data_IF_970646421167
#
_entry.id   IF_970646421167
#
_cell.length_a   1.000
_cell.length_b   1.000
_cell.length_c   1.000
_cell.angle_alpha   90.00
_cell.angle_beta   90.00
_cell.angle_gamma   90.00
#
_symmetry.space_group_name_H-M   'P 1'
#
loop_
_entity.id
_entity.type
_entity.pdbx_description
1 polymer ?
#
# COMPACT_ATOMS: atom_id res chain seq x y z
N UNK A 1 6.01 7.09 5.51
CA UNK A 1 5.06 6.60 4.39
C UNK A 1 5.82 5.02 3.86
N UNK A 2 5.37 4.28 4.04
CA UNK A 2 6.24 2.57 3.76
C UNK A 2 6.88 3.36 2.58
N UNK A 3 5.92 3.54 1.34
CA UNK A 3 6.10 3.39 -0.40
C UNK A 3 6.15 4.78 -0.86
N UNK A 4 5.95 5.82 -0.54
CA UNK A 4 6.58 7.11 -0.85
C UNK A 4 7.81 7.41 -0.99
N UNK A 5 8.77 7.17 0.36
CA UNK A 5 9.92 7.09 0.31
C UNK A 5 10.56 6.54 -0.60
N UNK A 6 10.09 6.01 -1.02
CA UNK A 6 10.97 4.88 -2.11
C UNK A 6 12.20 5.17 -3.19
N UNK A 7 13.03 5.66 -3.27
CA UNK A 7 14.21 5.96 -4.10
C UNK A 7 13.71 5.92 -5.73
N UNK A 8 13.72 6.78 -6.87
CA UNK A 8 13.92 5.93 -8.06
C UNK A 8 14.99 5.16 -8.48
N UNK A 9 14.29 4.01 -9.11
CA UNK A 9 15.41 2.67 -9.50
C UNK A 9 16.04 3.21 -10.61
N UNK A 10 17.17 3.32 -10.78
CA UNK A 10 18.49 4.11 -12.40
C UNK A 10 17.77 2.34 -13.53
N UNK A 11 17.45 2.85 -14.26
CA UNK A 11 18.09 1.96 -15.50
C UNK A 11 19.33 1.07 -15.57
N UNK A 12 19.79 0.57 -16.35
CA UNK A 12 20.88 -0.30 -16.39
C UNK A 12 21.79 0.31 -17.18
N UNK A 13 21.63 1.25 -18.39
CA UNK A 13 22.17 2.33 -19.49
C UNK A 13 22.67 3.27 -18.39
N UNK A 14 21.74 3.86 -17.57
CA UNK A 14 22.28 5.16 -16.86
C UNK A 14 23.22 4.50 -15.57
N UNK A 15 22.93 2.99 -14.82
CA UNK A 15 24.19 2.80 -14.14
C UNK A 15 25.14 2.52 -14.48
N UNK A 16 25.36 1.74 -15.64
CA UNK A 16 26.19 1.34 -16.35
C UNK A 16 27.42 2.36 -16.40
N UNK A 17 26.66 3.65 -17.54
CA UNK A 17 27.21 4.73 -17.92
C UNK A 17 27.82 5.77 -16.53
N UNK A 18 27.20 6.10 -15.22
CA UNK A 18 27.61 6.13 -14.36
C UNK A 18 28.88 6.14 -13.69
N UNK A 19 28.74 4.15 -13.58
CA UNK A 19 30.23 3.66 -13.17
C UNK A 19 31.12 3.73 -13.78
N UNK A 20 31.40 3.72 -15.19
CA UNK A 20 32.27 3.55 -15.92
C UNK A 20 32.71 5.21 -16.04
N UNK A 21 31.64 6.28 -16.30
CA UNK A 21 32.38 7.55 -15.95
C UNK A 21 32.96 7.91 -15.32
N UNK A 22 32.66 7.60 -13.89
CA UNK A 22 33.20 7.48 -12.48
C UNK A 22 34.29 6.56 -12.32
N UNK A 23 34.87 5.92 -13.04
CA UNK A 23 35.79 4.77 -12.84
C UNK A 23 36.90 5.89 -13.65
N UNK A 24 36.86 6.07 -14.97
CA UNK A 24 37.66 6.58 -15.55
C UNK A 24 38.05 7.79 -15.47
N UNK A 25 36.91 8.50 -14.20
CA UNK A 25 37.72 9.64 -13.78
C UNK A 25 38.62 9.25 -12.55
N UNK A 26 38.63 8.13 -11.77
CA UNK A 26 39.27 8.06 -10.69
C UNK A 26 40.41 7.28 -11.43
N UNK A 27 40.91 6.54 -12.94
CA UNK A 27 42.21 6.59 -13.17
C UNK A 27 42.64 7.59 -14.15
N UNK A 28 42.55 8.61 -13.87
CA UNK A 28 42.86 9.89 -14.56
C UNK A 28 43.77 10.48 -13.13
N UNK A 29 43.44 10.08 -12.35
CA UNK A 29 44.46 10.35 -11.33
C UNK A 29 45.47 9.71 -10.45
N UNK A 30 45.71 8.50 -11.21
CA UNK A 30 46.63 7.49 -10.76
C UNK A 30 47.44 7.35 -12.37
N UNK A 31 48.75 6.22 -11.94
CA UNK A 31 49.53 5.81 -13.39
C UNK A 31 49.14 3.96 -13.15
N UNK A 32 50.11 3.61 -14.48
CA UNK A 32 49.93 2.60 -14.84
C UNK A 32 49.25 1.22 -13.82
N UNK A 33 49.64 0.55 -13.10
CA UNK A 33 48.60 -0.53 -12.82
C UNK A 33 47.66 -0.12 -11.74
N UNK A 34 48.36 0.71 -10.88
CA UNK A 34 47.25 1.44 -9.82
C UNK A 34 45.62 1.85 -10.56
N UNK A 35 45.93 2.62 -11.68
CA UNK A 35 44.77 3.44 -12.47
C UNK A 35 43.90 2.32 -12.78
N UNK A 36 44.71 0.98 -13.47
CA UNK A 36 43.56 -0.04 -13.62
C UNK A 36 42.98 -0.70 -12.69
N UNK A 37 43.29 -1.08 -11.37
CA UNK A 37 42.88 -1.51 -10.12
C UNK A 37 41.69 -0.46 -9.42
N UNK A 38 42.17 0.74 -9.79
CA UNK A 38 41.83 1.78 -9.19
C UNK A 38 39.89 1.81 -9.92
N UNK A 39 40.25 1.69 -11.15
CA UNK A 39 39.47 1.93 -11.93
C UNK A 39 38.34 0.35 -11.76
N UNK A 40 38.78 -0.64 -11.54
CA UNK A 40 37.53 -1.57 -11.25
C UNK A 40 37.30 -1.52 -10.31
N UNK A 41 37.99 -0.84 -9.46
CA UNK A 41 37.23 -1.04 -7.75
C UNK A 41 36.40 0.12 -7.90
N UNK A 42 36.05 0.96 -8.58
CA UNK A 42 35.29 2.05 -8.69
C UNK A 42 33.85 1.71 -9.39
N UNK A 43 34.21 1.48 -10.02
CA UNK A 43 33.34 0.75 -11.38
C UNK A 43 32.18 -0.57 -10.83
N UNK A 44 32.98 -1.15 -9.59
CA UNK A 44 32.00 -2.74 -9.26
C UNK A 44 31.13 -2.09 -8.39
N UNK A 45 32.34 -1.36 -7.04
CA UNK A 45 30.97 -0.80 -5.94
C UNK A 45 30.38 0.25 -6.46
N UNK A 46 30.47 1.37 -7.40
CA UNK A 46 29.04 1.84 -8.04
C UNK A 46 28.37 0.69 -8.51
N UNK A 47 28.32 -0.06 -9.13
CA UNK A 47 27.47 -1.17 -9.60
C UNK A 47 26.85 -1.89 -8.26
N UNK A 48 27.63 -2.66 -7.58
CA UNK A 48 27.09 -3.23 -5.96
C UNK A 48 26.23 -2.97 -5.51
N UNK A 49 27.00 -0.92 -5.13
CA UNK A 49 25.96 -0.34 -4.33
C UNK A 49 24.69 0.52 -4.34
N UNK A 50 25.16 0.55 -5.70
CA UNK A 50 23.61 1.05 -6.43
C UNK A 50 22.65 0.16 -6.24
N UNK A 51 22.93 -1.37 -7.21
CA UNK A 51 22.04 -2.15 -7.18
C UNK A 51 21.25 -2.82 -5.82
N UNK A 52 22.50 -2.84 -4.50
CA UNK A 52 21.75 -3.14 -3.43
C UNK A 52 21.11 -2.00 -2.16
N UNK A 53 21.39 -0.73 -2.70
CA UNK A 53 21.00 0.00 -2.77
C UNK A 53 19.29 0.11 -2.95
N UNK A 54 18.52 0.15 -4.28
CA UNK A 54 17.60 -0.66 -4.59
C UNK A 54 16.94 -1.27 -3.97
N UNK A 55 17.39 -2.42 -3.44
CA UNK A 55 16.63 -3.71 -2.42
C UNK A 55 16.72 -3.44 -1.28
N UNK A 56 17.40 -2.21 -1.07
CA UNK A 56 17.24 -2.33 0.48
C UNK A 56 17.06 -1.13 1.05
N UNK A 57 15.72 -0.20 -0.11
CA UNK A 57 14.84 0.69 0.53
C UNK A 57 13.93 0.28 0.31
N UNK A 58 13.48 -0.96 -0.34
CA UNK A 58 11.90 -1.38 -0.39
C UNK A 58 11.98 -2.14 0.98
N UNK A 59 10.72 -1.72 1.77
CA UNK A 59 10.26 -2.86 2.77
C UNK A 59 10.26 -4.22 3.07
N UNK A 60 10.60 -5.41 3.78
CA UNK A 60 10.57 -6.86 4.00
C UNK A 60 8.84 -6.75 3.52
N UNK A 61 8.58 -7.41 2.95
CA UNK A 61 7.10 -8.10 2.73
C UNK A 61 6.90 -9.22 3.85
N UNK A 62 7.89 -9.67 3.86
CA UNK A 62 8.08 -10.79 5.16
C UNK A 62 7.56 -10.76 6.32
N UNK A 63 7.89 -9.47 7.00
CA UNK A 63 7.52 -9.25 8.18
C UNK A 63 6.63 -8.30 8.78
N UNK A 64 5.21 -8.79 9.37
CA UNK A 64 4.07 -7.69 9.72
C UNK A 64 4.81 -6.62 10.17
N UNK A 65 5.72 -6.59 10.86
CA UNK A 65 6.56 -5.13 11.36
C UNK A 65 7.26 -4.16 10.15
N UNK A 66 7.23 -4.62 9.38
CA UNK A 66 7.45 -3.85 8.55
C UNK A 66 6.75 -3.92 7.31
N UNK A 67 5.86 -4.03 7.20
CA UNK A 67 4.45 -3.80 6.05
C UNK A 67 3.22 -4.87 6.87
N UNK A 68 2.33 -3.71 7.65
CA UNK A 68 1.03 -4.12 7.88
C UNK A 68 0.17 -5.18 6.97
N UNK A 69 -0.64 -5.90 7.48
CA UNK A 69 -1.33 -6.94 6.01
C UNK A 69 -2.31 -5.98 5.49
N UNK A 70 -2.84 -5.04 6.12
CA UNK A 70 -3.61 -4.21 5.18
C UNK A 70 -2.67 -3.77 4.00
N UNK A 71 -1.53 -2.67 4.20
CA UNK A 71 -0.73 -2.48 2.80
C UNK A 71 -0.68 -3.74 2.18
N UNK A 72 0.21 -4.97 2.56
CA UNK A 72 0.70 -5.70 1.65
C UNK A 72 -0.51 -6.30 0.73
N UNK A 73 -1.54 -7.00 1.19
CA UNK A 73 -2.62 -6.54 0.71
C UNK A 73 -3.13 -5.84 -0.52
N UNK A 74 -3.19 -4.54 -0.32
CA UNK A 74 -3.20 -3.66 -1.00
C UNK A 74 -1.81 -3.08 -2.12
N UNK A 75 -0.53 -4.04 -1.69
CA UNK A 75 0.47 -3.64 -2.88
C UNK A 75 0.08 -5.05 -3.59
N UNK A 76 -0.09 -6.17 -3.68
CA UNK A 76 -0.33 -7.45 -3.79
C UNK A 76 -1.32 -7.28 -5.16
N UNK A 77 -2.46 -7.16 -4.48
CA UNK A 77 -3.52 -6.54 -5.65
C UNK A 77 -2.75 -5.66 -6.78
N UNK A 78 -1.92 -4.64 -6.52
CA UNK A 78 -1.35 -3.68 -7.47
C UNK A 78 -0.10 -4.27 -8.52
N UNK A 79 0.61 -4.94 -7.35
CA UNK A 79 2.05 -5.29 -8.40
C UNK A 79 2.55 -6.54 -8.46
N UNK A 80 1.34 -7.29 -7.86
CA UNK A 80 2.07 -9.02 -7.28
C UNK A 80 3.36 -9.02 -6.26
N UNK A 81 2.97 -9.10 -5.05
CA UNK A 81 4.53 -8.96 -4.23
C UNK A 81 5.66 -10.14 -4.56
N UNK A 82 4.65 -11.48 -4.84
CA UNK A 82 5.89 -12.13 -5.02
C UNK A 82 6.86 -12.01 -6.56
N UNK A 83 5.80 -11.27 -7.58
CA UNK A 83 6.57 -10.90 -8.74
C UNK A 83 7.89 -9.77 -8.15
N UNK A 84 7.24 -8.70 -7.50
CA UNK A 84 8.48 -7.56 -6.90
C UNK A 84 9.56 -8.37 -5.86
N UNK A 85 9.39 -9.04 -5.70
CA UNK A 85 10.20 -9.83 -4.57
C UNK A 85 10.85 -10.77 -5.18
N UNK A 86 10.54 -11.69 -6.34
CA UNK A 86 11.58 -12.41 -7.57
C UNK A 86 12.29 -10.50 -7.96
N UNK A 87 12.06 -10.00 -8.23
CA UNK A 87 12.45 -8.81 -8.79
C UNK A 87 13.80 -8.30 -8.37
N UNK A 88 13.70 -7.84 -6.97
CA UNK A 88 14.50 -7.69 -6.27
C UNK A 88 15.61 -8.72 -5.46
N UNK A 89 15.25 -10.08 -5.56
CA UNK A 89 16.07 -11.09 -5.17
C UNK A 89 17.00 -11.05 -6.43
N UNK A 90 16.51 -10.62 -7.71
CA UNK A 90 17.56 -11.49 -9.09
C UNK A 90 18.60 -9.96 -8.64
N UNK A 91 17.98 -8.67 -8.63
CA UNK A 91 18.49 -7.44 -8.39
C UNK A 91 19.77 -7.78 -7.35
N UNK A 92 19.24 -8.08 -6.21
CA UNK A 92 20.35 -8.55 -5.08
C UNK A 92 21.46 -9.17 -5.50
N UNK A 93 21.67 -10.04 -6.36
CA UNK A 93 21.79 -11.11 -7.01
C UNK A 93 23.22 -10.44 -8.18
N UNK A 94 22.73 -9.88 -8.61
CA UNK A 94 23.18 -8.52 -9.51
C UNK A 94 24.23 -7.83 -8.62
N UNK A 95 24.14 -7.56 -7.89
CA UNK A 95 24.81 -6.57 -6.45
C UNK A 95 25.69 -7.41 -6.36
N UNK A 96 25.67 -8.75 -5.90
CA UNK A 96 26.53 -9.83 -5.22
C UNK A 96 27.50 -10.28 -6.55
N UNK A 97 26.87 -10.30 -7.49
CA UNK A 97 27.94 -10.61 -8.95
C UNK A 97 28.85 -9.65 -9.10
N UNK A 98 28.72 -8.71 -9.06
CA UNK A 98 29.46 -7.38 -9.30
C UNK A 98 30.38 -7.52 -8.14
N UNK A 99 30.31 -7.63 -6.97
CA UNK A 99 31.16 -7.87 -5.50
C UNK A 99 32.41 -9.08 -6.09
N UNK A 100 31.73 -10.50 -7.17
CA UNK A 100 32.41 -11.19 -6.97
C UNK A 100 33.46 -11.16 -8.32
N UNK A 101 33.11 -10.11 -9.17
CA UNK A 101 33.93 -10.05 -10.51
C UNK A 101 34.92 -8.95 -10.09
N UNK A 102 34.93 -8.46 -9.18
CA UNK A 102 35.83 -7.61 -8.49
C UNK A 102 37.05 -8.24 -7.79
N UNK A 103 36.32 -9.31 -7.08
CA UNK A 103 37.32 -10.10 -5.91
C UNK A 103 38.10 -10.93 -7.34
N UNK A 104 37.57 -11.06 -8.34
CA UNK A 104 37.88 -12.32 -9.33
C UNK A 104 38.96 -11.65 -9.82
N UNK A 105 38.70 -10.33 -10.74
CA UNK A 105 39.92 -9.94 -11.68
C UNK A 105 40.79 -8.67 -10.52
N UNK A 106 40.93 -8.95 -9.59
CA UNK A 106 41.57 -7.71 -8.66
C UNK A 106 42.88 -8.38 -8.82
N UNK A 107 43.26 -9.54 -8.65
CA UNK A 107 44.60 -10.29 -8.44
C UNK A 107 45.20 -10.02 -9.57
N UNK A 108 44.35 -10.29 -10.92
CA UNK A 108 45.07 -10.62 -11.95
C UNK A 108 45.46 -9.10 -12.47
N UNK A 109 44.78 -7.67 -12.01
CA UNK A 109 45.32 -6.41 -12.65
C UNK A 109 46.93 -6.17 -11.51
N UNK A 110 47.06 -7.11 -10.21
CA UNK A 110 48.11 -6.40 -9.49
C UNK A 110 49.68 -7.40 -10.04
N UNK A 111 49.37 -8.60 -10.34
CA UNK A 111 50.35 -8.77 -10.64
C UNK A 111 50.70 -9.37 -12.43
N UNK A 112 50.45 -8.29 -12.79
CA UNK A 112 50.42 -8.46 -14.83
C UNK A 112 51.52 -6.79 -14.93
N UNK A 113 51.70 -7.03 -16.06
CA UNK A 113 51.90 -5.95 -17.01
C UNK A 113 50.94 -4.96 -17.68
N UNK A 114 51.09 -3.58 -17.75
CA UNK A 114 50.02 -2.51 -18.21
C UNK A 114 48.91 -3.18 -19.41
N UNK A 115 49.49 -3.44 -19.68
CA UNK A 115 48.63 -3.49 -21.58
C UNK A 115 48.01 -4.88 -21.13
N UNK A 116 48.55 -6.25 -20.07
CA UNK A 116 47.43 -7.02 -19.90
C UNK A 116 46.55 -6.82 -18.78
N UNK A 117 46.49 -6.08 -18.00
CA UNK A 117 46.38 -5.32 -16.78
C UNK A 117 44.93 -4.62 -17.59
N UNK A 118 45.13 -3.50 -18.40
CA UNK A 118 44.39 -3.27 -19.54
C UNK A 118 43.31 -3.90 -19.92
N UNK A 119 43.78 -4.94 -20.60
CA UNK A 119 43.01 -6.52 -21.30
C UNK A 119 41.91 -6.68 -20.25
N UNK A 120 42.20 -7.23 -19.15
CA UNK A 120 42.13 -7.75 -17.60
C UNK A 120 40.51 -6.72 -17.34
N UNK A 121 41.10 -5.72 -17.49
CA UNK A 121 39.84 -4.61 -16.99
C UNK A 121 38.94 -4.22 -17.83
N UNK A 122 38.87 -4.44 -19.26
CA UNK A 122 38.07 -4.27 -20.12
C UNK A 122 37.11 -5.49 -20.34
N UNK A 123 37.67 -6.96 -19.80
CA UNK A 123 37.00 -7.82 -19.43
C UNK A 123 36.17 -7.56 -18.66
N UNK A 124 36.39 -7.18 -17.58
CA UNK A 124 35.86 -7.16 -16.19
C UNK A 124 34.89 -6.35 -16.14
N UNK A 125 34.82 -5.14 -17.04
CA UNK A 125 34.26 -3.95 -17.28
C UNK A 125 33.36 -4.39 -18.04
N UNK A 126 33.22 -5.15 -19.07
CA UNK A 126 32.66 -6.49 -20.37
C UNK A 126 31.11 -7.25 -19.48
N UNK A 127 31.85 -8.15 -18.80
CA UNK A 127 31.19 -8.55 -17.06
C UNK A 127 30.39 -8.18 -16.37
N UNK A 128 30.87 -6.78 -16.05
CA UNK A 128 29.97 -6.22 -14.97
C UNK A 128 28.87 -5.06 -16.36
N UNK A 129 28.61 -5.26 -17.14
CA UNK A 129 28.19 -4.30 -18.17
C UNK A 129 26.86 -5.56 -18.41
N UNK A 130 27.69 -6.66 -18.52
CA UNK A 130 26.87 -7.64 -18.93
C UNK A 130 25.76 -8.43 -17.80
N UNK A 131 26.22 -8.24 -16.36
CA UNK A 131 25.94 -8.36 -15.56
C UNK A 131 24.55 -7.25 -14.66
N UNK A 132 24.22 -6.30 -15.15
CA UNK A 132 23.56 -4.88 -15.25
C UNK A 132 22.61 -5.14 -16.10
N UNK A 133 22.88 -5.20 -17.38
CA UNK A 133 22.13 -5.73 -18.59
C UNK A 133 20.64 -6.79 -18.22
N UNK A 134 21.51 -8.19 -17.21
CA UNK A 134 21.13 -8.98 -17.22
C UNK A 134 19.53 -8.71 -16.43
N UNK A 135 19.47 -7.76 -15.83
CA UNK A 135 18.73 -7.30 -15.04
C UNK A 135 18.16 -5.87 -15.20
N UNK A 136 17.55 -5.75 -16.13
CA UNK A 136 17.27 -4.56 -17.00
C UNK A 136 15.63 -4.26 -16.56
N UNK A 137 15.07 -5.44 -17.11
CA UNK A 137 13.85 -5.46 -17.31
C UNK A 137 13.15 -5.81 -15.45
N UNK A 138 14.05 -6.05 -14.68
CA UNK A 138 13.70 -6.43 -13.07
C UNK A 138 13.75 -4.61 -12.33
N UNK A 139 14.60 -4.10 -12.81
CA UNK A 139 15.10 -2.46 -12.70
C UNK A 139 13.84 -2.21 -13.27
N UNK A 140 13.83 -1.89 -14.30
CA UNK A 140 12.16 -1.48 -15.08
C UNK A 140 10.77 -1.77 -14.15
N UNK A 141 10.66 -3.30 -14.28
CA UNK A 141 9.92 -3.16 -13.21
C UNK A 141 9.58 -2.91 -11.61
N UNK A 142 11.09 -3.24 -11.00
CA UNK A 142 10.72 -2.54 -9.55
C UNK A 142 10.39 -0.86 -9.46
N UNK A 143 10.98 -0.23 -10.70
CA UNK A 143 10.48 1.76 -10.43
C UNK A 143 9.43 1.46 -11.31
N UNK A 144 8.37 0.68 -12.08
CA UNK A 144 7.22 0.37 -12.39
C UNK A 144 5.82 0.15 -10.90
N UNK A 145 6.34 -1.01 -10.35
CA UNK A 145 5.99 -1.09 -9.24
C UNK A 145 5.81 -0.08 -7.93
N UNK A 146 7.00 0.44 -7.80
CA UNK A 146 7.30 1.76 -7.08
C UNK A 146 6.23 2.91 -7.10
N UNK A 147 5.86 3.48 -8.71
CA UNK A 147 4.71 4.36 -8.57
C UNK A 147 3.51 4.08 -9.11
N UNK A 148 3.22 2.85 -9.30
CA UNK A 148 2.38 2.20 -8.45
C UNK A 148 1.64 2.19 -7.18
N UNK A 149 2.42 1.97 -6.24
CA UNK A 149 2.34 1.77 -4.96
C UNK A 149 2.22 3.24 -4.79
N UNK A 150 3.76 4.31 -5.13
CA UNK A 150 3.38 6.18 -3.72
C UNK A 150 1.93 6.24 -4.06
N UNK A 151 1.39 6.10 -4.65
CA UNK A 151 -0.03 6.84 -4.96
C UNK A 151 -0.70 6.12 -3.77
N UNK A 152 -0.79 5.23 -2.82
CA UNK A 152 -1.72 4.78 -1.81
C UNK A 152 -1.66 5.32 -1.10
N UNK A 153 -3.19 4.98 -0.21
CA UNK A 153 -4.12 5.91 0.47
C UNK A 153 -2.69 5.63 1.70
N UNK A 154 -2.75 7.41 2.11
CA UNK A 154 -1.84 7.59 3.87
C UNK A 154 -3.00 6.60 4.97
N UNK A 155 -3.00 5.79 5.62
CA UNK A 155 -3.92 5.22 6.45
C UNK A 155 -2.96 4.68 7.27
N UNK A 156 -3.48 5.28 8.55
CA UNK A 156 -2.55 5.21 9.87
C UNK A 156 -3.15 2.97 10.43
N UNK A 157 -3.16 1.89 10.01
CA UNK A 157 -3.52 0.50 10.48
C UNK A 157 -3.27 0.76 11.55
N UNK A 158 -2.68 1.33 12.55
CA UNK A 158 -2.31 1.27 14.47
C UNK A 158 -3.91 2.36 14.58
N UNK A 159 -4.47 3.25 14.29
CA UNK A 159 -5.23 3.96 14.74
C UNK A 159 -6.47 3.46 14.78
N UNK A 160 -7.78 3.14 15.70
CA UNK A 160 -8.69 2.53 15.73
C UNK A 160 -10.18 3.62 14.74
N UNK A 161 -10.26 2.30 13.77
CA UNK A 161 -11.28 2.48 12.25
C UNK A 161 -12.03 1.97 12.39
N UNK A 162 -13.36 3.14 11.66
CA UNK A 162 -14.88 3.05 11.61
C UNK A 162 -14.32 2.74 9.76
N UNK A 163 -15.39 1.64 9.18
CA UNK A 163 -15.44 1.44 8.30
C UNK A 163 -16.93 1.65 8.13
N UNK A 164 -17.15 2.40 6.83
CA UNK A 164 -18.56 3.08 6.50
C UNK A 164 -18.78 1.91 5.19
N UNK A 165 -19.84 1.36 4.99
CA UNK A 165 -20.56 0.54 3.95
C UNK A 165 -22.21 0.69 4.02
N UNK A 166 -22.53 0.42 2.37
CA UNK A 166 -23.50 0.34 2.11
C UNK A 166 -23.92 0.93 0.63
N UNK A 167 -25.25 1.01 0.28
CA UNK A 167 -25.47 1.28 -1.09
C UNK A 167 -24.95 2.90 -1.62
N UNK A 168 -24.68 3.36 -2.67
CA UNK A 168 -24.95 4.78 -2.88
C UNK A 168 -25.81 5.48 -2.43
N UNK A 169 -26.26 6.59 -1.93
CA UNK A 169 -26.19 7.72 -1.46
C UNK A 169 -27.78 7.14 -0.49
N UNK A 170 -26.95 6.61 0.20
CA UNK A 170 -27.68 5.62 1.68
C UNK A 170 -27.33 6.93 2.83
N UNK A 171 -26.15 7.62 2.72
CA UNK A 171 -25.64 8.87 3.75
C UNK A 171 -24.57 8.57 3.80
N UNK A 172 -23.87 7.56 3.62
CA UNK A 172 -22.51 7.73 4.09
C UNK A 172 -21.56 8.41 4.12
N UNK A 173 -21.10 9.08 2.89
CA UNK A 173 -20.53 10.41 2.82
C UNK A 173 -20.47 11.45 4.08
N UNK A 174 -22.01 11.71 3.90
CA UNK A 174 -22.62 12.60 4.42
C UNK A 174 -22.59 12.51 6.11
N UNK A 175 -22.42 11.21 6.68
CA UNK A 175 -22.27 10.56 7.87
C UNK A 175 -20.93 11.06 8.42
N UNK A 176 -19.64 10.48 7.27
CA UNK A 176 -18.72 10.53 7.42
C UNK A 176 -18.35 12.53 7.03
N UNK A 177 -18.54 13.12 6.85
CA UNK A 177 -18.27 14.60 6.86
C UNK A 177 -18.87 15.30 8.02
N UNK A 178 -20.02 14.83 8.70
CA UNK A 178 -20.62 15.53 9.53
C UNK A 178 -20.01 15.01 11.18
N UNK A 179 -19.39 14.30 11.22
CA UNK A 179 -19.00 13.69 12.26
C UNK A 179 -17.75 13.61 12.81
N UNK A 180 -16.60 14.17 11.14
CA UNK A 180 -15.48 14.15 11.11
C UNK A 180 -14.76 15.96 10.74
N UNK A 181 -13.66 16.22 12.01
CA UNK A 181 -13.05 17.85 12.34
C UNK A 181 -12.98 18.42 10.86
N UNK A 182 -12.66 17.83 9.34
CA UNK A 182 -12.42 18.55 8.16
C UNK A 182 -13.02 17.70 7.22
N UNK A 183 -12.94 18.54 5.90
CA UNK A 183 -14.13 17.39 5.26
C UNK A 183 -13.14 16.56 4.52
N UNK A 184 -13.66 15.51 4.88
CA UNK A 184 -12.69 14.12 4.55
C UNK A 184 -11.85 14.59 3.46
N UNK A 185 -10.37 14.05 3.74
CA UNK A 185 -9.41 14.03 2.88
C UNK A 185 -10.22 12.45 1.79
N UNK A 186 -9.73 12.84 0.66
CA UNK A 186 -10.08 11.87 -0.67
C UNK A 186 -9.10 11.05 -0.96
N UNK A 187 -8.81 10.05 -0.20
CA UNK A 187 -7.31 9.65 -0.60
C UNK A 187 -7.38 8.34 -2.07
N UNK A 188 -6.49 8.10 -2.12
CA UNK A 188 -6.33 7.14 -3.97
C UNK A 188 -6.81 5.76 -3.07
N UNK A 189 -7.34 5.23 -3.53
CA UNK A 189 -7.33 3.83 -3.44
C UNK A 189 -7.90 2.62 -4.62
N UNK A 190 -7.09 1.68 -4.32
CA UNK A 190 -7.22 0.76 -6.18
C UNK A 190 -8.22 0.77 -6.14
N UNK A 191 -8.86 0.06 -7.22
CA UNK A 191 -9.49 -0.24 -7.98
C UNK A 191 -11.16 0.88 -7.44
N UNK A 192 -10.91 2.15 -7.10
CA UNK A 192 -11.96 2.89 -7.12
C UNK A 192 -11.85 4.18 -8.08
N UNK A 193 -13.04 4.75 -8.71
CA UNK A 193 -12.51 6.01 -9.43
C UNK A 193 -13.16 7.04 -8.61
N UNK A 194 -13.53 6.93 -7.68
CA UNK A 194 -13.46 8.53 -6.81
C UNK A 194 -12.63 8.14 -5.54
N UNK A 195 -11.39 7.07 -5.30
CA UNK A 195 -10.96 6.83 -4.36
C UNK A 195 -12.24 6.73 -2.67
N UNK A 196 -11.22 6.66 -1.53
CA UNK A 196 -11.87 6.63 -0.52
C UNK A 196 -11.80 7.62 0.43
N UNK A 197 -13.04 8.24 0.75
CA UNK A 197 -13.29 9.35 1.90
C UNK A 197 -12.47 8.48 3.53
N UNK A 198 -11.48 9.42 3.64
CA UNK A 198 -11.02 9.29 4.89
C UNK A 198 -10.77 10.52 5.94
N UNK A 199 -11.59 10.46 6.96
CA UNK A 199 -12.00 11.23 7.93
C UNK A 199 -11.38 10.94 9.50
N UNK A 200 -11.12 12.22 10.26
CA UNK A 200 -10.80 12.03 11.55
C UNK A 200 -11.57 12.65 12.86
N UNK A 201 -11.33 12.08 13.76
CA UNK A 201 -11.77 12.81 15.26
C UNK A 201 -11.13 11.96 16.21
N UNK A 202 -11.43 12.54 17.37
CA UNK A 202 -10.89 12.26 18.64
C UNK A 202 -12.22 12.25 19.28
N UNK A 203 -11.68 10.68 19.94
CA UNK A 203 -12.70 11.22 21.24
C UNK A 203 -11.90 9.93 22.60
N UNK A 204 -12.26 10.43 23.47
CA UNK A 204 -11.11 10.56 24.81
C UNK A 204 -9.93 10.40 24.88
N UNK A 205 -9.32 11.79 24.11
CA UNK A 205 -8.00 11.67 23.67
C UNK A 205 -7.82 10.90 22.72
N UNK A 206 -8.16 9.74 21.98
CA UNK A 206 -7.89 8.70 21.12
C UNK A 206 -8.73 8.95 20.03
N UNK A 207 -7.53 9.21 18.74
CA UNK A 207 -7.63 9.39 17.73
C UNK A 207 -8.20 8.36 16.96
N UNK A 208 -9.29 8.73 16.03
CA UNK A 208 -9.87 7.32 15.73
C UNK A 208 -9.84 8.09 13.90
N UNK A 209 -10.31 6.65 13.33
CA UNK A 209 -10.44 7.15 11.66
C UNK A 209 -11.63 6.58 11.34
N UNK A 210 -12.25 7.09 10.51
CA UNK A 210 -13.52 6.58 9.65
C UNK A 210 -13.23 6.90 7.93
N UNK A 211 -13.78 5.50 7.52
CA UNK A 211 -13.41 5.67 6.01
C UNK A 211 -15.03 5.12 5.21
N UNK A 212 -14.86 5.92 3.86
CA UNK A 212 -15.75 5.97 3.36
C UNK A 212 -15.60 5.21 2.31
N UNK A 213 -16.13 3.99 1.81
CA UNK A 213 -15.81 3.50 0.87
C UNK A 213 -16.43 3.00 -0.42
N UNK A 214 -16.70 4.39 -0.76
CA UNK A 214 -17.67 4.46 -2.23
C UNK A 214 -17.10 3.11 -3.47
N UNK A 215 -17.94 2.71 -4.35
CA UNK A 215 -17.28 1.28 -5.07
C UNK A 215 -16.54 0.07 -4.62
N UNK A 216 -16.54 0.39 -3.60
CA UNK A 216 -16.19 -1.22 -2.53
C UNK A 216 -17.16 -1.99 -1.89
N UNK A 217 -17.85 -1.10 -0.80
CA UNK A 217 -18.51 -2.25 0.15
C UNK A 217 -19.96 -1.38 -0.19
N UNK A 218 -20.20 -0.95 -2.00
CA UNK A 218 -21.64 -0.88 -2.04
C UNK A 218 -22.18 -1.65 -2.88
N UNK A 219 -22.29 -2.51 -3.24
CA UNK A 219 -22.60 -3.40 -4.08
C UNK A 219 -22.35 -5.04 -3.61
N UNK A 220 -23.01 -6.06 -4.15
CA UNK A 220 -22.57 -7.23 -3.67
C UNK A 220 -21.45 -8.15 -3.73
N UNK A 221 -20.61 -8.50 -3.41
CA UNK A 221 -19.29 -9.41 -3.43
C UNK A 221 -19.52 -10.20 -4.80
N UNK A 222 -20.63 -10.65 -5.45
CA UNK A 222 -20.55 -11.32 -6.50
C UNK A 222 -20.89 -10.82 -8.13
N UNK A 223 -20.52 -9.02 -7.85
CA UNK A 223 -20.44 -8.15 -8.78
C UNK A 223 -18.55 -7.61 -8.99
N UNK A 224 -18.12 -8.32 -7.69
CA UNK A 224 -16.54 -7.44 -7.99
C UNK A 224 -15.87 -8.62 -8.65
N UNK A 225 -14.65 -8.09 -9.18
CA UNK A 225 -13.52 -8.88 -9.92
C UNK A 225 -12.69 -9.27 -8.71
N UNK A 226 -11.84 -10.18 -9.37
CA UNK A 226 -10.61 -10.92 -7.99
C UNK A 226 -10.19 -9.65 -7.13
N UNK A 227 -9.09 -8.63 -7.80
CA UNK A 227 -8.68 -7.75 -7.72
C UNK A 227 -9.45 -6.83 -6.87
N UNK A 228 -10.67 -6.20 -6.96
CA UNK A 228 -11.97 -5.06 -6.18
C UNK A 228 -12.05 -6.52 -4.70
N UNK A 229 -11.97 -7.75 -5.19
CA UNK A 229 -12.51 -8.76 -3.82
C UNK A 229 -10.76 -8.28 -2.75
N UNK A 230 -9.74 -8.78 -3.06
CA UNK A 230 -8.23 -8.05 -2.39
C UNK A 230 -8.50 -7.09 -1.80
N UNK A 231 -8.92 -6.19 -2.48
CA UNK A 231 -8.99 -4.73 -2.67
C UNK A 231 -9.88 -4.61 -0.77
N UNK A 232 -10.76 -5.42 -1.22
CA UNK A 232 -12.25 -5.55 -0.04
C UNK A 232 -11.44 -6.33 1.40
N UNK A 233 -10.92 -7.44 0.98
CA UNK A 233 -10.02 -7.78 2.22
C UNK A 233 -8.74 -7.37 2.67
N UNK A 234 -8.26 -6.62 2.42
CA UNK A 234 -7.39 -5.39 2.86
C UNK A 234 -8.32 -4.70 3.59
N UNK A 235 -9.05 -4.19 3.48
CA UNK A 235 -10.17 -3.26 4.66
C UNK A 235 -10.16 -4.58 5.92
N UNK A 236 -10.43 -5.87 5.52
CA UNK A 236 -10.83 -6.54 6.99
C UNK A 236 -9.29 -6.66 8.10
N UNK A 237 -8.35 -6.14 7.87
CA UNK A 237 -7.21 -5.67 8.26
C UNK A 237 -7.22 -4.50 9.02
N UNK A 238 -7.83 -3.57 8.68
CA UNK A 238 -8.50 -2.20 8.44
C UNK A 238 -9.23 -2.07 9.60
N UNK A 239 -9.82 -2.65 9.34
CA UNK A 239 -11.49 -2.29 10.01
C UNK A 239 -11.93 -2.95 11.59
N UNK A 240 -11.66 -1.98 12.29
CA UNK A 240 -12.34 -2.23 13.77
C UNK A 240 -13.44 -2.59 14.41
N UNK A 241 -14.56 -1.70 13.45
CA UNK A 241 -15.72 -1.43 13.53
C UNK A 241 -16.04 -1.27 11.92
N UNK A 242 -17.40 -1.76 11.49
CA UNK A 242 -18.00 -1.64 10.05
C UNK A 242 -19.54 -1.18 10.24
N UNK A 243 -20.03 -0.01 9.71
CA UNK A 243 -20.69 0.21 9.84
C UNK A 243 -21.86 0.72 8.52
N UNK A 244 -22.62 -0.61 8.40
CA UNK A 244 -23.29 -0.70 7.37
C UNK A 244 -24.60 0.01 7.49
N UNK A 245 -24.52 1.04 6.59
CA UNK A 245 -25.92 1.82 6.25
C UNK A 245 -26.92 1.53 5.60
N UNK A 246 -28.13 1.67 5.71
CA UNK A 246 -29.51 1.20 4.86
C UNK A 246 -30.00 2.32 4.69
N UNK A 247 -30.86 2.71 3.92
CA UNK A 247 -31.59 3.27 3.50
C UNK A 247 -33.59 2.86 3.26
N UNK A 248 -34.14 2.72 4.33
CA UNK A 248 -35.36 2.16 4.63
C UNK A 248 -36.54 2.69 3.26
N UNK A 249 -36.16 3.98 2.84
CA UNK A 249 -37.35 4.56 2.60
C UNK A 249 -37.21 4.55 0.82
N UNK A 250 -35.92 3.39 0.23
CA UNK A 250 -35.95 3.30 -1.10
C UNK A 250 -35.00 4.54 -1.69
N UNK A 251 -35.42 5.43 -1.09
CA UNK A 251 -35.24 7.24 -2.00
C UNK A 251 -33.58 6.98 -2.49
N UNK A 252 -32.50 6.35 -2.14
CA UNK A 252 -31.22 5.96 -2.29
C UNK A 252 -30.96 5.27 -3.82
N UNK A 253 -32.19 5.18 -4.54
CA UNK A 253 -32.75 4.27 -5.96
C UNK A 253 -32.69 2.60 -5.42
N UNK A 254 -32.56 1.80 -4.56
CA UNK A 254 -32.15 0.58 -4.37
C UNK A 254 -33.38 0.19 -3.72
N UNK A 255 -33.30 -1.00 -3.66
CA UNK A 255 -34.73 -1.44 -2.88
C UNK A 255 -33.94 -2.00 -1.61
N UNK A 256 -34.48 -1.86 -0.16
CA UNK A 256 -34.35 -2.31 0.83
C UNK A 256 -33.54 -3.99 1.02
N UNK A 257 -34.32 -4.56 0.31
CA UNK A 257 -34.30 -5.96 0.37
C UNK A 257 -32.65 -6.18 0.00
N UNK A 258 -32.39 -5.41 -0.99
CA UNK A 258 -30.85 -5.64 -1.63
C UNK A 258 -29.82 -4.95 -1.06
N UNK A 259 -29.96 -4.10 -0.16
CA UNK A 259 -29.57 -3.61 0.99
C UNK A 259 -29.67 -4.54 1.99
N UNK A 260 -29.98 -4.91 2.71
CA UNK A 260 -30.16 -6.19 3.69
C UNK A 260 -29.34 -7.56 3.55
N UNK A 261 -29.22 -7.87 1.99
CA UNK A 261 -28.80 -8.67 1.03
C UNK A 261 -27.09 -8.21 1.43
N UNK A 262 -26.68 -7.06 1.10
CA UNK A 262 -25.53 -6.30 0.72
C UNK A 262 -24.68 -6.61 2.30
N UNK A 263 -25.92 -6.24 3.57
CA UNK A 263 -25.60 -6.26 4.85
C UNK A 263 -24.65 -7.42 5.37
N UNK A 264 -25.94 -8.37 5.01
CA UNK A 264 -25.56 -10.11 5.63
C UNK A 264 -24.38 -10.50 4.94
N UNK A 265 -24.08 -10.37 3.51
CA UNK A 265 -22.63 -10.28 3.17
C UNK A 265 -21.71 -9.43 3.47
N UNK A 266 -21.67 -8.27 4.21
CA UNK A 266 -20.42 -8.08 4.92
C UNK A 266 -20.75 -8.33 6.56
N UNK A 267 -21.35 -8.75 6.82
CA UNK A 267 -21.96 -9.28 8.32
C UNK A 267 -21.04 -11.18 8.00
N UNK A 268 -21.03 -11.90 7.36
CA UNK A 268 -20.53 -13.03 7.03
C UNK A 268 -19.03 -12.84 6.53
N UNK A 269 -18.66 -11.74 5.77
CA UNK A 269 -17.36 -11.50 5.20
C UNK A 269 -16.58 -11.14 6.52
N UNK A 270 -16.69 -10.11 7.56
CA UNK A 270 -15.90 -9.28 8.32
C UNK A 270 -16.37 -10.05 10.05
N UNK A 271 -16.22 -11.06 9.96
CA UNK A 271 -17.10 -12.08 11.41
C UNK A 271 -16.40 -11.74 12.21
N UNK A 272 -14.62 -11.76 12.30
CA UNK A 272 -14.08 -10.79 13.63
C UNK A 272 -14.29 -9.31 13.67
N UNK A 273 -15.10 -8.62 12.80
CA UNK A 273 -14.88 -6.84 13.01
C UNK A 273 -16.52 -7.17 13.69
N UNK A 274 -16.56 -6.18 15.04
CA UNK A 274 -18.19 -5.52 15.05
C UNK A 274 -19.00 -4.94 14.08
N UNK A 275 -20.04 -5.54 13.12
CA UNK A 275 -20.94 -5.15 12.37
C UNK A 275 -22.18 -4.50 13.04
N UNK A 276 -22.38 -2.78 12.79
CA UNK A 276 -23.47 -2.34 13.31
C UNK A 276 -23.67 -1.97 11.98
N UNK A 277 -25.40 -2.06 11.77
CA UNK A 277 -26.58 -1.78 11.48
C UNK A 277 -27.23 -0.54 11.55
N UNK A 278 -27.06 0.21 9.87
CA UNK A 278 -27.82 1.94 10.91
C UNK A 278 -29.00 1.66 9.75
N UNK A 279 -30.23 2.14 10.38
CA UNK A 279 -31.20 2.86 9.37
C UNK A 279 -31.01 4.57 9.12
N UNK A 280 -30.59 4.68 8.30
CA UNK A 280 -30.52 6.27 7.99
C UNK A 280 -32.09 6.66 7.22
N UNK A 281 -31.80 8.07 7.06
CA UNK A 281 -32.82 8.91 7.03
C UNK A 281 -34.29 8.76 7.56
N UNK A 282 -34.08 8.55 9.06
CA UNK A 282 -35.65 8.72 9.66
C UNK A 282 -36.36 9.53 9.84
N UNK A 283 -35.68 10.61 9.07
CA UNK A 283 -36.65 12.19 8.74
C UNK A 283 -37.70 11.69 7.58
N UNK A 284 -37.80 10.53 6.91
CA UNK A 284 -38.35 10.26 5.67
C UNK A 284 -38.81 8.57 6.28
N UNK A 285 -39.18 8.64 7.90
CA UNK A 285 -39.61 7.30 8.04
C UNK A 285 -41.11 6.80 7.53
N UNK A 286 -42.16 8.00 7.45
CA UNK A 286 -43.37 8.02 6.55
C UNK A 286 -43.44 6.83 5.31
N UNK A 287 -41.90 6.94 4.61
CA UNK A 287 -41.94 5.84 3.33
C UNK A 287 -41.52 4.93 3.42
N UNK A 288 -41.31 4.29 4.67
CA UNK A 288 -40.61 3.19 4.95
C UNK A 288 -41.45 1.98 4.72
N UNK A 289 -41.37 1.43 4.26
CA UNK A 289 -42.31 -0.34 4.00
C UNK A 289 -42.20 -0.98 5.30
N UNK A 290 -43.42 -1.03 6.14
CA UNK A 290 -43.59 -1.68 7.18
C UNK A 290 -43.56 -3.35 7.43
N UNK A 291 -43.74 -3.82 6.49
CA UNK A 291 -43.65 -4.82 6.27
C UNK A 291 -42.08 -5.89 5.75
N UNK A 292 -41.00 -4.76 5.97
CA UNK A 292 -39.74 -5.12 5.75
C UNK A 292 -39.02 -4.79 7.18
N UNK A 293 -39.51 -4.08 8.13
CA UNK A 293 -39.28 -3.60 9.46
C UNK A 293 -38.44 -4.90 10.31
N UNK A 294 -39.04 -5.50 10.13
CA UNK A 294 -39.06 -6.98 11.08
C UNK A 294 -37.55 -7.70 10.75
N UNK A 295 -37.07 -7.44 9.25
CA UNK A 295 -36.24 -7.80 8.96
C UNK A 295 -34.98 -6.92 8.80
N UNK A 296 -35.71 -5.65 8.79
CA UNK A 296 -34.80 -4.22 8.91
C UNK A 296 -33.59 -4.54 10.45
N UNK A 297 -33.86 -5.10 11.28
CA UNK A 297 -33.34 -5.34 12.46
C UNK A 297 -32.22 -4.53 12.91
N UNK A 298 -32.56 -2.78 12.84
CA UNK A 298 -30.94 -2.20 12.76
C UNK A 298 -30.50 -1.52 14.50
N UNK A 299 -29.64 -1.92 14.26
CA UNK A 299 -29.23 -1.63 16.03
C UNK A 299 -29.51 0.02 16.05
N UNK A 300 -29.47 0.81 15.22
CA UNK A 300 -29.81 2.51 15.55
C UNK A 300 -30.25 2.92 14.62
N UNK A 301 -31.25 3.79 14.74
CA UNK A 301 -31.87 4.71 13.61
C UNK A 301 -31.33 5.91 13.78
N UNK A 302 -30.91 6.36 12.36
CA UNK A 302 -30.68 8.18 12.89
C UNK A 302 -31.55 8.58 11.36
N UNK A 303 -31.03 10.12 11.27
CA UNK A 303 -31.25 11.08 10.28
C UNK A 303 -29.70 11.72 9.87
N UNK A 304 -28.97 11.70 9.52
CA UNK A 304 -27.82 12.71 8.98
C UNK A 304 -27.89 14.28 8.95
N UNK A 305 -29.18 14.21 8.22
CA UNK A 305 -30.20 15.31 7.27
C UNK A 305 -30.28 15.94 8.20
N UNK A 306 -30.93 15.80 9.55
CA UNK A 306 -31.45 16.71 11.30
C UNK A 306 -29.87 16.71 11.74
N UNK A 307 -29.37 15.59 11.81
CA UNK A 307 -28.51 15.08 13.39
C UNK A 307 -29.09 14.21 14.20
N UNK A 308 -30.23 13.64 13.52
CA UNK A 308 -30.81 12.93 15.14
C UNK A 308 -30.17 11.54 15.27
N UNK A 309 -29.46 11.38 15.93
CA UNK A 309 -28.94 10.15 16.49
C UNK A 309 -27.41 10.00 15.99
N UNK A 310 -27.05 10.62 15.09
CA UNK A 310 -25.42 10.80 14.50
C UNK A 310 -24.42 10.96 15.97
N UNK A 311 -24.54 11.59 16.71
CA UNK A 311 -23.47 11.50 17.97
C UNK A 311 -23.73 10.36 18.22
N UNK A 312 -25.20 9.57 18.69
CA UNK A 312 -25.24 8.41 19.09
C UNK A 312 -24.59 6.80 18.24
N UNK A 313 -24.99 7.10 17.07
CA UNK A 313 -24.20 5.88 16.32
C UNK A 313 -22.84 5.96 16.33
N UNK A 314 -22.21 7.18 16.63
CA UNK A 314 -20.62 7.64 16.53
C UNK A 314 -20.05 6.66 17.68
N UNK A 315 -21.07 7.40 18.69
CA UNK A 315 -20.57 6.52 20.25
C UNK A 315 -20.53 4.84 20.30
N UNK A 316 -21.64 4.81 19.34
CA UNK A 316 -21.86 3.26 19.58
C UNK A 316 -20.82 2.42 18.85
N UNK A 317 -20.41 3.14 17.90
CA UNK A 317 -18.92 2.51 17.22
C UNK A 317 -17.88 2.71 17.65
N UNK A 318 -17.64 3.67 18.31
CA UNK A 318 -16.55 3.90 19.28
C UNK A 318 -16.30 2.62 20.30
N UNK A 319 -17.59 2.25 20.88
CA UNK A 319 -17.76 1.34 22.00
C UNK A 319 -17.66 0.33 21.74
N UNK A 320 -17.97 -0.22 20.04
CA UNK A 320 -18.46 -1.68 19.98
C UNK A 320 -16.55 -1.96 19.42
N UNK A 321 -15.55 -0.77 19.07
CA UNK A 321 -14.19 -1.06 18.74
C UNK A 321 -13.40 -1.15 19.88
N UNK A 322 -13.82 -1.23 20.71
CA UNK A 322 -13.30 -1.33 22.79
C UNK A 322 -11.94 -1.31 22.15
N UNK A 323 -11.58 -0.09 22.21
CA UNK A 323 -9.84 0.02 21.84
C UNK A 323 -9.44 0.44 23.27
N UNK A 324 -8.12 -0.29 23.42
CA UNK A 324 -7.49 -0.13 24.64
C UNK A 324 -5.92 0.68 24.54
N UNK A 325 -5.58 1.83 24.55
CA UNK A 325 -4.14 2.52 23.95
C UNK A 325 -2.78 1.01 24.37
N UNK A 326 -1.96 0.87 24.15
CA UNK A 326 -0.97 0.48 24.65
C UNK A 326 0.10 1.49 25.14
N UNK A 327 0.07 1.23 26.78
CA UNK A 327 0.86 2.39 27.59
C UNK A 327 2.57 1.71 27.28
N UNK A 328 3.16 2.95 27.11
CA UNK A 328 4.66 2.49 27.10
C UNK A 328 5.25 1.74 28.18
N UNK A 329 5.03 1.55 29.39
CA UNK A 329 5.16 0.86 30.49
C UNK A 329 4.91 -0.42 30.39
N UNK A 330 3.76 -0.67 29.83
CA UNK A 330 3.37 -2.43 29.55
C UNK A 330 4.05 -3.72 29.12
N UNK A 331 5.22 -3.03 28.37
CA UNK A 331 6.47 -3.70 27.66
C UNK A 331 8.03 -4.02 28.52
#
# INVERSE_FOLDING_TARGET
>A
MIFEDLPTTPTSEELIDKAFSRAARAGKAKGGLEAQQSMLQTAANIISDNLENVVTAWPDFEYEDDVHPFYYELADAIVDVDELRQALSETMWASRKAREIHNEYQPRLRKTDIDTARKHRKQAFARLADIVEQVDDELLYINKSRNDLRDLPEINPEEPTIVVAGYPNVGKSSFVNDVTSARGETASYPFTTKGIGVGHFEHEHIRHQIVDTPGLLDRPPAERNEIESQAVSAIEHLADCMLVMVDPSAECGYPLASQLELRDSIAAQFETVPVLTIANKVDRAEAWDESLLDALDADYEMSVETGENVETVLEAAVEAIDFEPELPFDG
#
